data_IF_068940766584
#
_entry.id   IF_068940766584
#
_cell.length_a   1.000
_cell.length_b   1.000
_cell.length_c   1.000
_cell.angle_alpha   90.00
_cell.angle_beta   90.00
_cell.angle_gamma   90.00
#
_symmetry.space_group_name_H-M   'P 1'
#
loop_
_entity.id
_entity.type
_entity.pdbx_description
1 polymer ?
#
# COMPACT_ATOMS: atom_id res chain seq x y z
N UNK A 1 -10.68 -2.22 -11.61
CA UNK A 1 -9.26 -2.91 -11.52
C UNK A 1 -9.44 -4.20 -12.24
N UNK A 2 -10.80 -4.67 -12.71
CA UNK A 2 -10.98 -6.19 -13.26
C UNK A 2 -9.61 -7.47 -13.37
N UNK A 3 -9.08 -6.48 -14.94
CA UNK A 3 -7.89 -7.21 -15.41
C UNK A 3 -6.47 -7.14 -14.23
N UNK A 4 -6.64 -6.39 -13.23
CA UNK A 4 -5.11 -6.13 -13.01
C UNK A 4 -5.29 -6.11 -11.29
N UNK A 5 -5.85 -6.99 -10.59
CA UNK A 5 -6.03 -6.71 -9.23
C UNK A 5 -4.57 -6.97 -8.36
N UNK A 6 -3.50 -7.22 -9.01
CA UNK A 6 -2.19 -7.10 -8.21
C UNK A 6 -1.62 -5.64 -7.59
N UNK A 7 -2.43 -4.60 -8.59
CA UNK A 7 -2.52 -3.28 -8.63
C UNK A 7 -2.98 -2.55 -7.46
N UNK A 8 -3.71 -3.35 -6.87
CA UNK A 8 -4.68 -3.04 -5.80
C UNK A 8 -3.63 -2.07 -5.29
N UNK A 9 -2.61 -2.47 -4.26
CA UNK A 9 -2.01 -1.78 -3.08
C UNK A 9 -1.44 -0.63 -3.70
N UNK A 10 -1.09 -0.48 -4.87
CA UNK A 10 -0.13 1.09 -5.18
C UNK A 10 -1.29 1.83 -5.48
N UNK A 11 -1.69 1.61 -6.32
CA UNK A 11 -3.31 2.24 -6.50
C UNK A 11 -4.25 3.24 -5.55
N UNK A 12 -4.19 1.87 -4.20
CA UNK A 12 -4.91 2.32 -2.82
C UNK A 12 -3.39 3.30 -2.14
N UNK A 13 -2.59 2.94 -2.13
CA UNK A 13 -1.42 4.14 -1.95
C UNK A 13 -1.38 5.66 -2.40
N UNK A 14 -1.63 5.12 -3.65
CA UNK A 14 -1.66 6.69 -4.65
C UNK A 14 -3.04 7.26 -4.07
N UNK A 15 -3.84 6.46 -3.88
CA UNK A 15 -5.34 7.34 -3.60
C UNK A 15 -5.20 8.40 -2.22
N UNK A 16 -4.97 6.95 -1.13
CA UNK A 16 -4.36 7.68 0.56
C UNK A 16 -3.74 9.03 0.25
N UNK A 17 -2.61 9.01 -0.38
CA UNK A 17 -1.74 10.61 -0.42
C UNK A 17 -2.42 11.44 -1.89
N UNK A 18 -3.67 11.09 -2.35
CA UNK A 18 -3.91 12.28 -3.64
C UNK A 18 -4.96 13.09 -2.64
N UNK A 19 -5.40 14.04 -3.42
CA UNK A 19 -6.45 14.98 -3.07
C UNK A 19 -8.20 14.51 -3.86
N UNK A 20 -9.05 14.24 -3.01
CA UNK A 20 -10.22 14.39 -2.90
C UNK A 20 -10.12 12.78 -2.57
N UNK A 21 -11.44 12.28 -3.38
CA UNK A 21 -11.97 10.88 -3.02
C UNK A 21 -12.09 9.89 -4.17
N UNK A 22 -10.99 8.42 -4.29
CA UNK A 22 -11.11 7.94 -5.01
C UNK A 22 -11.80 6.46 -5.05
N UNK A 23 -12.47 5.81 -5.86
CA UNK A 23 -13.21 5.02 -6.24
C UNK A 23 -12.41 3.72 -7.01
N UNK A 24 -12.16 2.60 -5.96
CA UNK A 24 -11.45 1.52 -6.76
C UNK A 24 -12.46 0.47 -6.69
N UNK A 25 -12.77 -0.59 -7.65
CA UNK A 25 -13.85 -1.22 -7.82
C UNK A 25 -13.70 -2.36 -8.71
N UNK A 26 -14.16 -4.06 -8.46
CA UNK A 26 -13.95 -4.65 -9.53
C UNK A 26 -12.58 -5.59 -9.27
N UNK A 27 -12.43 -5.24 -7.67
CA UNK A 27 -11.02 -6.02 -7.10
C UNK A 27 -11.43 -7.26 -6.07
N UNK A 28 -12.88 -7.89 -6.14
CA UNK A 28 -12.71 -9.01 -5.49
C UNK A 28 -12.17 -10.28 -5.34
N UNK A 29 -11.36 -10.26 -6.31
CA UNK A 29 -10.19 -11.39 -6.63
C UNK A 29 -9.32 -11.18 -6.19
N UNK A 30 -8.54 -9.64 -5.48
CA UNK A 30 -7.63 -9.48 -4.88
C UNK A 30 -7.69 -9.85 -3.18
N UNK A 31 -9.01 -10.46 -2.88
CA UNK A 31 -8.69 -10.55 -1.17
C UNK A 31 -8.55 -12.35 -1.10
N UNK A 32 -8.28 -12.86 -2.54
CA UNK A 32 -7.63 -14.29 -2.44
C UNK A 32 -6.00 -14.47 -2.62
N UNK A 33 -5.62 -13.60 -2.93
CA UNK A 33 -4.14 -13.73 -2.97
C UNK A 33 -3.53 -14.13 -2.10
N UNK A 34 -1.94 -13.21 -1.65
CA UNK A 34 -1.09 -13.55 -0.85
C UNK A 34 -1.63 -13.29 1.07
N UNK A 35 -2.77 -11.84 0.39
CA UNK A 35 -3.48 -11.85 1.41
C UNK A 35 -4.72 -11.02 1.04
N UNK A 36 -5.47 -10.55 1.97
CA UNK A 36 -6.55 -10.43 1.47
C UNK A 36 -6.28 -8.72 1.20
N UNK A 37 -5.99 -8.66 0.28
CA UNK A 37 -5.41 -7.13 -0.12
C UNK A 37 -6.31 -5.91 0.28
N UNK A 38 -7.61 -6.15 -0.13
CA UNK A 38 -8.88 -5.34 -0.08
C UNK A 38 -8.48 -5.19 1.76
N UNK A 39 -8.87 -5.73 2.41
CA UNK A 39 -8.73 -5.87 3.78
C UNK A 39 -7.39 -5.11 4.00
N UNK A 40 -6.68 -5.78 3.66
CA UNK A 40 -5.37 -5.30 4.28
C UNK A 40 -4.98 -3.79 4.13
N UNK A 41 -4.88 -3.60 2.80
CA UNK A 41 -4.92 -2.18 2.37
C UNK A 41 -5.88 -1.18 3.23
N UNK A 42 -7.20 -1.52 3.66
CA UNK A 42 -8.32 -1.03 4.27
C UNK A 42 -7.89 -1.13 5.67
N UNK A 43 -6.72 -1.75 6.17
CA UNK A 43 -6.98 -2.04 7.58
C UNK A 43 -5.40 -0.74 7.78
N UNK A 44 -4.25 -0.75 6.93
CA UNK A 44 -3.24 -0.48 6.65
C UNK A 44 -3.19 1.08 7.25
N UNK A 45 -3.94 1.57 5.56
CA UNK A 45 -4.66 2.88 5.73
C UNK A 45 -5.01 3.88 6.58
N UNK A 46 -5.91 2.86 7.17
CA UNK A 46 -7.15 3.73 8.18
C UNK A 46 -5.79 3.91 9.42
N UNK A 47 -4.75 3.15 9.84
CA UNK A 47 -4.23 3.53 10.95
C UNK A 47 -3.36 4.81 10.18
N UNK A 48 -2.96 5.05 9.04
CA UNK A 48 -2.75 6.19 9.12
C UNK A 48 -3.63 7.52 8.88
N UNK A 49 -4.54 7.18 9.58
CA UNK A 49 -5.70 8.27 9.74
C UNK A 49 -6.76 8.52 8.65
N UNK A 50 -6.19 7.57 7.30
CA UNK A 50 -6.95 7.77 6.04
C UNK A 50 -8.69 7.25 5.97
N UNK A 51 -9.43 8.48 6.09
CA UNK A 51 -10.64 8.10 5.78
C UNK A 51 -11.17 7.23 4.41
N UNK A 52 -11.67 5.55 4.93
CA UNK A 52 -11.98 5.01 3.96
C UNK A 52 -12.86 3.74 3.96
N UNK A 53 -13.76 3.47 2.99
CA UNK A 53 -14.32 2.03 3.40
C UNK A 53 -14.63 1.42 2.37
N UNK A 54 -14.61 -0.04 3.30
CA UNK A 54 -14.38 -1.33 2.73
C UNK A 54 -15.25 -1.67 2.08
N UNK A 55 -15.23 -2.47 0.83
CA UNK A 55 -16.63 -2.69 -0.02
C UNK A 55 -16.00 -4.10 -0.61
N UNK A 56 -17.31 -5.10 -0.98
CA UNK A 56 -16.91 -6.41 -1.34
C UNK A 56 -16.04 -6.31 -2.55
N UNK A 57 -15.87 -5.59 -3.46
CA UNK A 57 -15.28 -5.82 -4.46
C UNK A 57 -14.36 -4.38 -4.91
N UNK A 58 -13.89 -3.98 -3.70
CA UNK A 58 -13.28 -2.50 -3.63
C UNK A 58 -12.97 -1.64 -2.22
N UNK A 59 -12.75 -0.44 -2.57
CA UNK A 59 -12.06 0.51 -1.87
C UNK A 59 -12.69 1.97 -1.99
N UNK A 60 -13.28 2.68 -1.41
CA UNK A 60 -13.38 4.07 -1.48
C UNK A 60 -12.37 5.04 -0.26
N UNK A 61 -11.67 5.35 -0.97
CA UNK A 61 -10.79 6.16 -0.33
C UNK A 61 -10.76 8.13 -0.21
N UNK A 62 -10.86 8.35 0.58
CA UNK A 62 -10.73 9.98 0.91
C UNK A 62 -9.18 10.47 1.29
N UNK A 63 -8.62 10.69 0.44
CA UNK A 63 -7.18 10.89 0.60
C UNK A 63 -6.75 12.00 1.81
N UNK A 64 -5.34 11.98 2.11
CA UNK A 64 -5.23 12.54 3.64
C UNK A 64 -4.39 11.99 4.61
N UNK A 65 -3.37 10.88 4.04
CA UNK A 65 -2.74 9.75 4.92
C UNK A 65 -1.39 10.49 6.22
N UNK A 66 -1.23 10.27 6.72
CA UNK A 66 -0.23 10.71 7.77
C UNK A 66 0.39 10.20 7.97
N UNK A 67 1.83 9.69 8.54
CA UNK A 67 3.25 9.14 8.99
C UNK A 67 2.82 8.47 10.33
N UNK A 68 3.53 6.91 10.24
CA UNK A 68 3.28 6.30 11.29
C UNK A 68 3.48 4.74 10.95
N UNK A 69 3.26 3.72 11.44
CA UNK A 69 3.80 2.43 11.68
C UNK A 69 2.24 1.40 10.89
N UNK A 70 2.89 0.88 9.86
CA UNK A 70 1.71 -0.22 9.50
C UNK A 70 2.83 -1.34 8.85
N UNK A 71 2.05 -2.42 8.55
CA UNK A 71 2.37 -3.89 8.28
C UNK A 71 2.21 -4.40 7.45
N UNK A 72 3.07 -5.26 6.64
CA UNK A 72 3.26 -5.49 5.48
C UNK A 72 2.41 -6.80 5.25
N UNK A 73 2.13 -7.58 6.03
CA UNK A 73 1.77 -8.97 6.53
C UNK A 73 1.96 -10.46 5.33
N UNK A 74 3.60 -9.71 5.33
CA UNK A 74 4.29 -10.51 4.67
C UNK A 74 4.14 -10.62 2.72
N UNK A 75 3.10 -9.71 2.57
CA UNK A 75 2.71 -9.10 1.08
C UNK A 75 4.04 -8.30 0.55
N UNK A 76 4.75 -8.96 -0.56
CA UNK A 76 5.83 -8.19 -1.38
C UNK A 76 4.88 -6.65 -2.01
N UNK A 77 3.64 -6.76 -2.04
CA UNK A 77 2.73 -5.79 -2.98
C UNK A 77 2.64 -4.39 -2.08
N UNK A 78 2.43 -5.18 -0.83
CA UNK A 78 1.98 -4.03 0.60
C UNK A 78 3.20 -3.41 0.54
N UNK A 79 4.44 -3.74 0.54
CA UNK A 79 5.40 -3.34 1.24
C UNK A 79 5.86 -2.28 0.06
N UNK A 80 6.24 -2.83 -0.77
CA UNK A 80 6.63 -1.61 -2.32
C UNK A 80 5.28 -0.38 -2.40
N UNK A 81 3.45 -0.74 -2.55
CA UNK A 81 2.61 0.16 -2.40
C UNK A 81 2.94 1.09 -0.87
N UNK A 82 3.36 0.30 0.26
CA UNK A 82 3.10 1.57 1.35
C UNK A 82 4.17 2.66 1.65
N UNK A 83 5.74 1.95 1.02
CA UNK A 83 6.91 2.56 0.64
C UNK A 83 6.27 4.00 -0.32
N UNK A 84 5.40 4.11 -1.12
CA UNK A 84 4.69 5.26 -1.65
C UNK A 84 3.97 6.07 -0.93
N UNK A 85 3.39 5.84 -0.19
CA UNK A 85 2.84 6.57 1.27
C UNK A 85 4.02 7.17 2.45
N UNK A 86 4.86 6.29 2.76
CA UNK A 86 5.86 7.21 3.70
C UNK A 86 7.21 7.93 2.65
N UNK A 87 7.02 7.92 1.38
CA UNK A 87 7.71 9.00 0.51
C UNK A 87 6.72 10.13 0.55
N UNK A 88 5.56 10.42 0.85
CA UNK A 88 4.94 11.57 0.44
C UNK A 88 4.62 12.06 2.14
N UNK A 89 4.56 11.06 3.15
CA UNK A 89 4.01 11.06 4.59
C UNK A 89 5.10 11.93 5.22
N UNK A 90 6.16 11.37 5.26
CA UNK A 90 7.87 11.31 6.17
C UNK A 90 7.40 10.32 7.35
N UNK A 91 8.95 9.20 7.44
CA UNK A 91 8.67 8.82 9.33
C UNK A 91 7.96 7.75 9.04
N UNK A 92 7.36 6.68 7.63
CA UNK A 92 6.62 6.05 7.70
C UNK A 92 7.63 4.32 8.17
N UNK A 93 7.29 3.75 9.21
CA UNK A 93 7.49 2.13 9.25
C UNK A 93 6.98 1.27 9.26
N UNK A 94 7.36 0.68 8.09
CA UNK A 94 6.97 -1.02 7.30
C UNK A 94 7.20 -2.02 7.99
N UNK A 95 6.31 -2.67 9.11
CA UNK A 95 6.74 -4.71 9.49
C UNK A 95 6.72 -5.12 7.95
N UNK A 96 7.50 -6.61 8.58
CA UNK A 96 7.75 -7.50 7.61
C UNK A 96 8.09 -6.65 6.40
N UNK A 97 8.98 -5.85 6.14
CA UNK A 97 9.44 -5.36 4.92
C UNK A 97 10.30 -6.26 4.00
N UNK A 98 10.93 -7.39 4.56
CA UNK A 98 11.70 -8.43 4.07
C UNK A 98 11.05 -8.91 2.76
N UNK A 99 9.49 -9.48 2.99
CA UNK A 99 8.82 -9.60 1.45
C UNK A 99 8.89 -9.03 0.63
N UNK A 100 9.26 -7.83 0.10
CA UNK A 100 9.86 -7.39 -0.91
C UNK A 100 10.55 -8.21 -2.15
N UNK A 101 11.02 -8.92 -1.57
CA UNK A 101 12.65 -9.84 -1.95
C UNK A 101 11.29 -11.09 -2.89
N UNK A 102 10.54 -11.29 -2.59
CA UNK A 102 9.42 -12.53 -3.17
C UNK A 102 9.80 -12.20 -4.90
N UNK A 103 9.77 -10.42 -5.21
CA UNK A 103 8.97 -10.43 -6.57
C UNK A 103 10.19 -9.10 -7.04
N UNK A 104 10.62 -8.59 -5.94
CA UNK A 104 11.91 -7.53 -6.80
C UNK A 104 13.05 -7.23 -5.38
N UNK A 105 14.16 -8.14 -5.23
CA UNK A 105 15.08 -8.16 -4.33
C UNK A 105 15.56 -6.95 -4.20
N UNK A 106 16.23 -6.22 -5.26
CA UNK A 106 16.57 -4.68 -5.25
C UNK A 106 15.80 -3.54 -5.51
N UNK A 107 14.62 -3.90 -4.49
CA UNK A 107 13.31 -2.47 -4.30
C UNK A 107 14.52 -1.60 -3.60
N UNK A 108 15.00 -1.77 -2.47
CA UNK A 108 15.66 -0.77 -1.76
C UNK A 108 16.88 0.34 -2.39
N UNK A 109 17.68 -0.97 -2.86
CA UNK A 109 18.78 -0.14 -3.74
C UNK A 109 18.14 0.62 -4.93
N UNK A 110 17.18 0.88 -5.66
CA UNK A 110 16.45 0.57 -6.52
C UNK A 110 15.87 2.24 -6.23
N UNK A 111 15.00 2.34 -5.34
CA UNK A 111 14.58 3.10 -4.41
C UNK A 111 15.54 4.76 -4.12
N UNK A 112 16.49 3.94 -3.08
CA UNK A 112 17.78 5.03 -2.81
C UNK A 112 18.46 5.38 -4.33
N UNK A 113 18.96 4.63 -5.47
CA UNK A 113 19.43 5.05 -6.54
C UNK A 113 18.35 6.45 -7.16
N UNK A 114 16.91 6.69 -7.33
CA UNK A 114 16.08 7.69 -7.94
C UNK A 114 16.18 8.46 -6.53
N UNK A 115 17.02 8.61 -5.33
CA UNK A 115 16.98 9.70 -4.69
C UNK A 115 15.35 9.57 -3.55
N UNK A 116 15.08 7.81 -3.51
CA UNK A 116 14.28 8.05 -1.85
C UNK A 116 15.04 7.34 -1.13
N UNK A 117 15.15 8.52 0.32
CA UNK A 117 15.48 7.44 1.13
C UNK A 117 14.56 6.44 1.82
N UNK A 118 15.45 4.93 1.88
CA UNK A 118 15.04 4.12 2.85
C UNK A 118 15.82 3.13 3.48
N UNK A 119 15.55 3.00 4.70
CA UNK A 119 16.59 2.06 5.23
C UNK A 119 15.55 1.28 5.90
N UNK A 120 16.56 -0.50 6.19
CA UNK A 120 16.13 -1.34 6.27
C UNK A 120 16.62 -1.73 7.75
N UNK A 121 15.62 -1.88 8.64
CA UNK A 121 16.28 -2.10 10.09
C UNK A 121 16.15 -3.33 10.85
#
# INVERSE_FOLDING_TARGET
LENSPDLLPTVAALAAVSQGTSHIMGVEHARYKETDRVHTMALELTKLGVQLKEEPDGLIIRGGAHSGEVESHSDHRLVMALTLVGLITGDLRIKDAASHQVSFPNFPQVMMGLGCPLEII
#
